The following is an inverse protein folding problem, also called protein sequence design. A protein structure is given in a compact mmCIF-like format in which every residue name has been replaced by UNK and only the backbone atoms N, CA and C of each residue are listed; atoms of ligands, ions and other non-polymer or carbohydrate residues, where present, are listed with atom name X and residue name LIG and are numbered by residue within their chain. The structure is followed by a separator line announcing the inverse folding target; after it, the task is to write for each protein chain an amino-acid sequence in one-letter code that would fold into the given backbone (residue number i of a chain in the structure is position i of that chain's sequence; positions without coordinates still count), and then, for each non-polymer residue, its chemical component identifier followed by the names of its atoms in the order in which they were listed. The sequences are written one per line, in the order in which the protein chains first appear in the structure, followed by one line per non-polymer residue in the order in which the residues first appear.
data_IF_535577177732
#
_entry.id   IF_535577177732
#
_cell.length_a   1.000
_cell.length_b   1.000
_cell.length_c   1.000
_cell.angle_alpha   90.00
_cell.angle_beta   90.00
_cell.angle_gamma   90.00
#
_symmetry.space_group_name_H-M   'P 1'
#
loop_
_entity.id
_entity.type
_entity.pdbx_description
1 polymer ?
#
# COMPACT_ATOMS: atom_id res chain seq x y z
N UNK A 1 -1.02 -14.42 -29.06
CA UNK A 1 0.44 -14.54 -28.90
C UNK A 1 0.18 -15.70 -27.54
N UNK A 2 1.11 -16.94 -28.25
CA UNK A 2 1.54 -17.81 -26.93
C UNK A 2 2.43 -17.70 -26.28
N UNK A 3 2.21 -18.15 -25.08
CA UNK A 3 2.79 -17.91 -24.20
C UNK A 3 3.66 -19.64 -23.39
N UNK A 4 4.74 -19.41 -23.34
CA UNK A 4 4.79 -20.75 -22.85
C UNK A 4 6.39 -20.66 -21.82
N UNK A 5 6.92 -22.08 -21.54
CA UNK A 5 8.46 -21.98 -20.79
C UNK A 5 9.15 -22.52 -21.61
N UNK A 6 11.12 -22.09 -21.41
CA UNK A 6 11.53 -23.06 -21.98
C UNK A 6 11.60 -24.28 -21.06
N UNK A 7 12.18 -25.64 -21.95
CA UNK A 7 12.13 -26.76 -21.03
C UNK A 7 13.36 -26.88 -20.78
N UNK A 8 14.31 -26.15 -20.69
CA UNK A 8 15.58 -26.24 -20.55
C UNK A 8 16.23 -24.86 -19.20
N UNK A 9 15.85 -23.92 -19.74
CA UNK A 9 15.53 -22.88 -18.38
C UNK A 9 14.40 -22.54 -17.91
N UNK A 10 13.48 -22.80 -18.09
CA UNK A 10 12.20 -22.92 -17.56
C UNK A 10 11.89 -20.81 -17.42
N UNK A 11 12.72 -19.99 -17.88
CA UNK A 11 12.15 -18.95 -18.47
C UNK A 11 11.14 -18.41 -19.40
N UNK A 12 10.16 -17.56 -19.39
CA UNK A 12 9.17 -17.63 -19.93
C UNK A 12 9.15 -16.87 -21.16
N UNK A 13 8.46 -17.43 -22.17
CA UNK A 13 8.84 -17.07 -23.60
C UNK A 13 7.43 -16.71 -24.47
N UNK A 14 7.34 -15.09 -25.10
CA UNK A 14 5.92 -15.05 -26.23
C UNK A 14 6.21 -14.79 -27.44
N UNK A 15 5.50 -15.60 -28.01
CA UNK A 15 5.88 -15.49 -29.35
C UNK A 15 4.03 -15.56 -30.40
N UNK A 16 4.29 -14.94 -31.34
CA UNK A 16 3.10 -14.90 -32.43
C UNK A 16 2.85 -16.50 -32.72
N UNK A 17 1.41 -16.40 -32.89
CA UNK A 17 0.70 -17.39 -32.94
C UNK A 17 0.80 -18.06 -34.34
N UNK A 18 1.38 -17.31 -35.08
CA UNK A 18 1.76 -17.96 -36.81
C UNK A 18 3.42 -19.08 -36.43
N UNK A 19 3.61 -18.84 -35.42
CA UNK A 19 4.98 -20.46 -35.06
C UNK A 19 4.44 -21.05 -34.32
N UNK A 20 2.99 -21.38 -34.24
CA UNK A 20 2.60 -22.53 -33.30
C UNK A 20 2.92 -23.89 -33.82
N UNK A 21 3.59 -24.42 -33.19
CA UNK A 21 4.20 -25.97 -33.62
C UNK A 21 5.78 -25.49 -33.74
N UNK A 22 6.25 -24.63 -34.52
CA UNK A 22 7.14 -24.58 -34.76
C UNK A 22 8.79 -24.86 -33.77
N UNK A 23 10.08 -24.67 -34.19
CA UNK A 23 11.13 -24.70 -33.54
C UNK A 23 11.70 -22.98 -33.22
N UNK A 24 11.82 -22.38 -32.12
CA UNK A 24 12.66 -21.24 -31.81
C UNK A 24 13.61 -21.83 -30.85
N UNK A 25 14.96 -20.84 -31.02
CA UNK A 25 16.05 -20.94 -29.91
C UNK A 25 15.07 -20.06 -29.11
N UNK A 26 15.37 -20.12 -27.87
CA UNK A 26 15.23 -19.59 -26.20
C UNK A 26 15.99 -18.55 -26.27
N UNK A 27 15.43 -17.02 -26.14
CA UNK A 27 16.44 -16.07 -25.99
C UNK A 27 17.36 -15.65 -24.90
N UNK A 28 17.13 -16.95 -24.03
CA UNK A 28 17.62 -16.79 -22.06
C UNK A 28 18.59 -17.75 -22.70
N UNK A 29 18.72 -18.75 -23.30
CA UNK A 29 19.72 -19.84 -23.18
C UNK A 29 20.16 -20.33 -24.79
N UNK A 30 19.47 -19.81 -25.66
CA UNK A 30 19.70 -20.19 -27.16
C UNK A 30 19.75 -21.46 -27.19
N UNK A 31 19.24 -22.42 -26.21
CA UNK A 31 18.59 -23.93 -26.69
C UNK A 31 17.36 -23.64 -27.51
N UNK A 32 17.31 -24.81 -28.67
CA UNK A 32 16.24 -24.95 -29.20
C UNK A 32 14.94 -25.67 -28.61
N UNK A 33 13.57 -25.09 -28.68
CA UNK A 33 12.76 -25.66 -28.03
C UNK A 33 11.48 -25.47 -29.00
N UNK A 34 10.36 -26.53 -28.87
CA UNK A 34 9.41 -26.46 -29.65
C UNK A 34 8.06 -25.94 -28.86
N UNK A 35 7.50 -24.84 -29.82
CA UNK A 35 6.17 -23.61 -29.57
C UNK A 35 5.05 -24.91 -29.37
N UNK A 36 4.21 -24.62 -27.95
CA UNK A 36 3.27 -25.73 -28.34
C UNK A 36 2.13 -25.35 -29.63
N UNK A 37 1.59 -26.39 -30.20
CA UNK A 37 0.13 -25.80 -30.63
C UNK A 37 -1.16 -25.68 -29.99
N UNK A 38 -1.93 -24.53 -30.00
CA UNK A 38 -3.40 -24.56 -29.41
C UNK A 38 -4.10 -25.54 -29.58
N UNK A 39 -4.56 -26.51 -28.76
CA UNK A 39 -5.40 -27.34 -28.72
C UNK A 39 -6.31 -26.84 -29.40
N UNK A 40 -7.21 -26.89 -30.02
CA UNK A 40 -8.63 -26.59 -30.32
C UNK A 40 -9.31 -26.22 -28.86
N UNK A 41 -9.60 -25.19 -28.38
CA UNK A 41 -10.39 -25.08 -27.23
C UNK A 41 -11.96 -25.93 -27.93
N UNK A 42 -11.75 -27.12 -27.47
CA UNK A 42 -13.33 -27.41 -27.37
C UNK A 42 -13.82 -26.71 -26.41
N UNK A 43 -15.19 -26.49 -26.77
CA UNK A 43 -16.31 -25.89 -26.19
C UNK A 43 -16.94 -26.84 -24.91
N UNK A 44 -16.45 -27.42 -24.71
CA UNK A 44 -16.58 -28.54 -23.51
C UNK A 44 -16.91 -28.41 -22.04
N UNK A 45 -16.59 -26.55 -21.98
CA UNK A 45 -17.16 -25.73 -20.89
C UNK A 45 -18.68 -25.99 -20.35
N UNK A 46 -19.49 -25.67 -21.80
CA UNK A 46 -20.71 -26.22 -20.98
C UNK A 46 -21.25 -27.56 -20.67
N UNK A 47 -20.36 -28.54 -20.88
CA UNK A 47 -20.82 -29.81 -20.72
C UNK A 47 -20.37 -30.07 -19.58
N UNK A 48 -19.42 -29.36 -18.26
CA UNK A 48 -18.90 -29.35 -16.91
C UNK A 48 -19.77 -29.02 -15.86
N UNK A 49 -20.90 -27.68 -16.79
CA UNK A 49 -21.52 -26.59 -15.94
C UNK A 49 -22.72 -27.59 -15.61
N UNK A 50 -23.03 -28.65 -16.58
CA UNK A 50 -24.34 -29.13 -16.64
C UNK A 50 -24.47 -30.57 -15.74
N UNK A 51 -23.50 -31.26 -15.95
CA UNK A 51 -22.89 -32.34 -14.94
C UNK A 51 -22.82 -31.83 -13.45
N UNK A 52 -22.20 -30.65 -13.14
CA UNK A 52 -22.35 -29.91 -11.83
C UNK A 52 -23.79 -29.43 -11.18
N UNK A 53 -24.43 -29.40 -12.26
CA UNK A 53 -25.71 -29.21 -11.63
C UNK A 53 -26.74 -30.30 -11.24
N UNK A 54 -26.19 -31.58 -11.67
CA UNK A 54 -27.25 -33.11 -11.75
C UNK A 54 -26.35 -33.71 -10.11
N UNK A 55 -25.27 -32.75 -9.51
CA UNK A 55 -24.76 -33.24 -8.36
C UNK A 55 -25.35 -32.76 -7.42
N UNK A 56 -26.69 -31.84 -7.46
CA UNK A 56 -27.10 -30.97 -6.31
C UNK A 56 -28.37 -32.29 -5.77
N UNK A 57 -28.81 -32.90 -6.08
CA UNK A 57 -29.67 -33.98 -5.74
C UNK A 57 -29.41 -35.42 -4.96
N UNK A 58 -28.31 -35.20 -3.84
CA UNK A 58 -27.96 -36.25 -3.48
C UNK A 58 -27.73 -36.30 -2.30
N UNK A 59 -28.29 -35.61 -1.32
CA UNK A 59 -28.87 -35.34 -0.30
C UNK A 59 -30.43 -35.68 0.44
N UNK A 60 -30.69 -36.81 0.37
CA UNK A 60 -31.10 -38.33 1.25
C UNK A 60 -30.94 -39.11 1.26
N UNK A 61 -30.14 -40.04 1.95
CA UNK A 61 -30.34 -41.37 2.08
C UNK A 61 -30.66 -41.44 3.49
N UNK A 62 -31.86 -42.31 3.43
CA UNK A 62 -32.70 -42.68 4.38
C UNK A 62 -31.68 -43.43 5.60
N UNK A 63 -31.19 -42.80 6.85
CA UNK A 63 -31.03 -43.66 8.21
C UNK A 63 -31.57 -45.40 8.24
N UNK A 64 -30.71 -46.21 7.99
CA UNK A 64 -31.01 -47.90 8.16
C UNK A 64 -31.23 -47.50 9.97
N UNK A 65 -32.10 -47.96 10.96
CA UNK A 65 -31.60 -48.61 11.88
C UNK A 65 -31.07 -49.50 11.93
N UNK A 66 -29.19 -49.35 13.18
CA UNK A 66 -28.89 -50.34 13.29
C UNK A 66 -29.82 -51.38 14.19
N UNK A 67 -29.18 -52.41 13.63
CA UNK A 67 -29.82 -53.83 14.60
C UNK A 67 -28.69 -53.97 15.71
N UNK A 68 -29.16 -54.18 16.92
CA UNK A 68 -28.56 -54.71 17.95
C UNK A 68 -28.14 -55.99 17.57
N UNK A 69 -27.44 -56.18 17.83
CA UNK A 69 -26.63 -57.59 17.80
C UNK A 69 -26.15 -58.07 19.36
N UNK A 70 -26.99 -58.94 19.83
CA UNK A 70 -26.38 -59.24 21.39
C UNK A 70 -25.18 -60.28 21.23
N UNK A 71 -24.32 -60.03 22.01
CA UNK A 71 -23.12 -61.11 22.47
C UNK A 71 -21.82 -61.69 21.17
N UNK A 72 -20.82 -60.59 21.61
CA UNK A 72 -19.87 -60.89 21.47
C UNK A 72 -18.85 -60.41 22.67
N UNK A 73 -18.24 -61.49 23.53
CA UNK A 73 -17.29 -61.30 24.78
C UNK A 73 -16.15 -60.34 23.87
N UNK A 74 -16.10 -59.27 23.97
CA UNK A 74 -15.00 -58.10 24.20
C UNK A 74 -13.84 -58.74 23.87
N UNK A 75 -12.88 -58.79 23.04
CA UNK A 75 -11.47 -59.00 22.60
C UNK A 75 -10.87 -57.69 24.02
N UNK A 76 -10.10 -57.80 25.34
CA UNK A 76 -9.33 -57.22 25.26
C UNK A 76 -8.28 -56.80 24.50
N UNK A 77 -8.29 -56.07 23.79
CA UNK A 77 -7.20 -55.48 22.77
C UNK A 77 -6.44 -54.17 23.97
N UNK A 78 -5.25 -54.88 24.42
CA UNK A 78 -4.81 -54.07 25.13
C UNK A 78 -4.16 -52.89 24.31
N UNK A 79 -4.64 -51.70 24.55
CA UNK A 79 -4.44 -50.85 23.99
C UNK A 79 -3.03 -49.97 24.23
N UNK A 80 -1.97 -50.83 23.60
CA UNK A 80 -0.69 -50.15 24.21
C UNK A 80 -0.95 -48.58 23.10
N UNK A 81 -0.92 -47.78 23.84
CA UNK A 81 -0.83 -46.31 24.11
C UNK A 81 0.09 -46.18 24.03
N UNK A 82 0.99 -45.97 22.91
CA UNK A 82 2.26 -46.13 22.50
C UNK A 82 2.48 -44.21 22.85
N UNK A 83 2.16 -43.62 23.69
CA UNK A 83 2.73 -42.73 24.48
C UNK A 83 4.16 -41.89 23.67
N UNK A 84 3.63 -41.63 22.70
CA UNK A 84 4.68 -40.96 21.58
C UNK A 84 5.24 -39.77 22.39
N UNK A 85 6.33 -40.16 22.80
CA UNK A 85 7.40 -39.13 23.74
C UNK A 85 7.59 -37.72 23.21
N UNK A 86 6.92 -37.78 22.15
CA UNK A 86 6.82 -36.12 21.42
C UNK A 86 6.03 -34.99 21.60
N UNK A 87 4.84 -35.50 21.83
CA UNK A 87 3.77 -34.84 22.31
C UNK A 87 3.48 -34.35 23.68
N UNK A 88 4.65 -34.26 24.41
CA UNK A 88 4.99 -33.75 25.81
C UNK A 88 6.06 -32.25 26.17
N UNK A 89 6.86 -32.62 24.96
CA UNK A 89 7.98 -31.63 24.41
C UNK A 89 7.42 -30.08 24.43
N UNK A 90 6.07 -30.09 24.38
CA UNK A 90 5.58 -28.37 23.57
C UNK A 90 4.74 -27.83 25.26
N UNK A 91 4.65 -28.87 25.87
CA UNK A 91 4.52 -28.57 27.59
C UNK A 91 5.46 -28.27 28.28
N UNK A 92 6.81 -28.87 27.69
CA UNK A 92 7.76 -28.19 29.08
C UNK A 92 7.83 -26.87 28.91
N UNK A 93 8.14 -26.51 30.35
CA UNK A 93 8.43 -24.82 30.51
C UNK A 93 9.44 -24.11 30.04
N UNK A 94 10.67 -25.02 29.11
CA UNK A 94 11.58 -24.71 28.17
C UNK A 94 11.15 -23.90 27.11
N UNK A 95 10.13 -24.07 26.47
CA UNK A 95 9.65 -23.66 25.44
C UNK A 95 8.84 -21.62 25.76
N UNK A 96 8.28 -22.23 26.81
CA UNK A 96 7.47 -20.40 27.13
C UNK A 96 8.52 -19.64 27.92
N UNK A 97 9.63 -20.27 28.54
CA UNK A 97 10.98 -19.44 28.81
C UNK A 97 11.94 -19.02 28.32
N UNK A 98 11.98 -19.55 26.91
CA UNK A 98 12.13 -19.47 25.40
C UNK A 98 11.56 -18.10 24.77
N UNK A 99 10.46 -18.06 24.65
CA UNK A 99 9.96 -17.15 24.66
C UNK A 99 10.07 -15.78 25.70
N UNK A 100 10.21 -15.78 26.66
CA UNK A 100 10.04 -14.91 27.46
C UNK A 100 11.53 -14.43 27.80
N UNK A 101 12.31 -15.31 27.52
CA UNK A 101 13.63 -14.74 27.31
C UNK A 101 13.85 -14.21 25.80
N UNK A 102 13.88 -13.87 24.39
CA UNK A 102 13.79 -13.65 23.72
C UNK A 102 13.10 -12.02 23.61
N UNK A 103 11.77 -11.85 24.45
CA UNK A 103 11.16 -11.15 25.37
C UNK A 103 11.92 -9.78 25.87
N UNK A 104 12.92 -10.30 27.08
CA UNK A 104 13.74 -9.81 27.71
C UNK A 104 14.88 -9.64 27.45
N UNK A 105 15.23 -9.82 25.67
CA UNK A 105 16.68 -9.41 25.15
C UNK A 105 16.06 -8.84 24.19
N UNK A 106 14.83 -8.47 23.64
CA UNK A 106 14.38 -7.50 22.64
C UNK A 106 14.05 -5.98 23.64
N UNK A 107 13.84 -6.06 24.83
CA UNK A 107 13.38 -4.94 25.63
C UNK A 107 14.94 -4.20 26.34
N UNK A 108 15.79 -5.33 26.68
CA UNK A 108 17.12 -5.38 26.91
C UNK A 108 18.18 -4.30 25.49
N UNK A 109 17.87 -4.89 24.67
CA UNK A 109 18.27 -4.31 23.14
C UNK A 109 17.49 -2.80 23.17
N UNK A 110 16.23 -2.88 23.27
CA UNK A 110 15.42 -1.35 23.73
C UNK A 110 15.74 -0.29 24.29
N UNK A 111 16.57 -0.86 25.80
CA UNK A 111 16.79 -0.29 26.76
C UNK A 111 18.79 0.40 26.37
N UNK A 112 19.53 -0.58 25.72
CA UNK A 112 20.86 -0.50 25.23
C UNK A 112 20.81 0.61 23.93
N UNK A 113 20.34 0.30 22.96
CA UNK A 113 20.30 1.11 21.67
C UNK A 113 19.69 2.52 21.58
N UNK A 114 18.92 2.72 22.56
CA UNK A 114 18.80 4.67 22.95
C UNK A 114 17.61 4.78 22.06
N UNK A 115 17.42 5.93 21.83
CA UNK A 115 16.39 6.32 21.28
C UNK A 115 14.90 6.20 21.30
N UNK A 116 14.25 7.02 22.06
CA UNK A 116 12.05 7.03 22.35
C UNK A 116 12.30 6.14 21.03
N UNK A 117 12.15 6.62 19.75
CA UNK A 117 11.95 6.00 18.63
C UNK A 117 11.96 4.40 18.60
N UNK A 118 13.31 3.93 19.00
CA UNK A 118 13.98 3.14 18.72
C UNK A 118 13.41 2.10 19.71
N UNK A 119 13.33 2.40 21.38
CA UNK A 119 12.73 1.66 22.14
C UNK A 119 11.02 1.68 21.67
N UNK A 120 10.25 2.29 20.93
CA UNK A 120 8.60 2.22 20.60
C UNK A 120 9.08 0.49 19.40
N UNK A 121 9.98 1.20 18.52
CA UNK A 121 9.78 0.10 17.27
C UNK A 121 10.39 -1.42 17.79
N UNK A 122 11.09 -1.51 19.31
CA UNK A 122 11.12 -3.08 20.03
C UNK A 122 9.99 -3.19 20.64
N UNK A 123 9.47 -2.64 21.30
CA UNK A 123 8.40 -3.03 22.42
C UNK A 123 7.02 -3.33 21.11
N UNK A 124 6.89 -2.55 19.91
CA UNK A 124 5.70 -2.65 18.70
C UNK A 124 6.09 -4.73 18.52
N UNK A 125 7.85 -4.43 17.88
CA UNK A 125 7.68 -6.16 17.49
C UNK A 125 7.65 -6.91 18.70
N UNK A 126 8.08 -6.69 20.04
CA UNK A 126 7.87 -7.53 20.96
C UNK A 126 6.50 -8.36 21.17
N UNK A 127 5.23 -6.54 21.30
CA UNK A 127 4.02 -7.47 21.58
C UNK A 127 3.42 -8.11 20.45
N UNK A 128 3.69 -7.49 18.87
CA UNK A 128 3.35 -8.43 17.49
C UNK A 128 4.13 -9.82 17.85
N UNK A 129 5.46 -10.12 18.49
CA UNK A 129 5.75 -11.29 18.45
C UNK A 129 4.38 -12.50 19.60
N UNK A 130 4.79 -11.38 20.91
CA UNK A 130 3.86 -12.18 21.69
C UNK A 130 2.48 -12.49 21.33
N UNK A 131 2.05 -11.56 20.44
CA UNK A 131 0.47 -11.79 19.90
C UNK A 131 0.30 -12.66 19.04
N UNK A 132 1.17 -13.03 17.86
CA UNK A 132 0.96 -14.54 16.86
C UNK A 132 1.53 -15.39 17.46
N UNK A 133 2.25 -15.91 18.66
CA UNK A 133 2.88 -17.03 19.40
C UNK A 133 0.74 -17.44 20.09
N UNK A 134 0.56 -16.55 20.92
CA UNK A 134 -0.74 -16.62 21.18
C UNK A 134 -1.89 -17.09 20.07
N UNK A 135 -2.11 -16.36 19.46
CA UNK A 135 -3.18 -16.51 18.37
C UNK A 135 -2.73 -17.71 17.37
N UNK A 136 -1.77 -18.06 17.22
CA UNK A 136 -1.05 -19.19 16.33
C UNK A 136 -0.68 -18.43 14.70
N UNK A 137 0.33 -19.08 14.23
CA UNK A 137 0.45 -18.94 12.48
C UNK A 137 -0.70 -19.04 11.52
N UNK A 138 -1.93 -20.24 11.83
CA UNK A 138 -2.86 -19.88 10.96
C UNK A 138 -3.54 -18.40 11.17
N UNK A 139 -4.15 -17.85 12.23
CA UNK A 139 -4.40 -16.72 12.04
C UNK A 139 -3.73 -15.35 11.80
N UNK A 140 -2.62 -15.26 11.68
CA UNK A 140 -1.60 -14.52 11.87
C UNK A 140 -1.22 -14.31 9.63
N UNK A 141 -1.63 -15.24 9.64
CA UNK A 141 -1.88 -15.74 8.04
C UNK A 141 -2.72 -15.42 7.43
N UNK A 142 -3.79 -15.86 7.65
CA UNK A 142 -5.38 -15.45 7.22
C UNK A 142 -5.32 -13.74 7.62
N UNK A 143 -5.19 -13.14 8.85
CA UNK A 143 -5.03 -11.53 9.02
C UNK A 143 -4.32 -11.00 7.50
N UNK A 144 -3.00 -11.39 7.29
CA UNK A 144 -1.81 -11.16 6.15
C UNK A 144 -2.43 -11.48 4.51
N UNK A 145 -3.35 -13.04 4.82
CA UNK A 145 -4.13 -12.50 3.32
C UNK A 145 -5.63 -11.89 3.50
N UNK A 146 -6.27 -11.52 4.59
CA UNK A 146 -7.41 -10.53 4.58
C UNK A 146 -6.53 -9.04 4.00
N UNK A 147 -5.22 -8.50 4.54
CA UNK A 147 -4.10 -6.83 3.68
C UNK A 147 -4.07 -7.49 2.61
N UNK A 148 -3.38 -8.48 1.87
CA UNK A 148 -3.73 -8.66 0.43
C UNK A 148 -4.93 -8.33 -0.23
N UNK A 149 -5.82 -9.46 0.32
CA UNK A 149 -7.20 -9.08 -0.40
C UNK A 149 -8.02 -7.49 -0.51
N UNK A 150 -7.41 -7.01 0.63
CA UNK A 150 -7.82 -5.75 0.32
C UNK A 150 -6.88 -4.66 -0.34
N UNK A 151 -5.37 -4.92 -0.35
CA UNK A 151 -4.93 -4.18 -0.93
C UNK A 151 -5.04 -4.43 -2.49
N UNK A 152 -5.87 -5.30 -3.01
CA UNK A 152 -6.36 -5.57 -4.45
C UNK A 152 -7.56 -4.97 -4.89
N UNK A 153 -8.32 -5.44 -3.84
CA UNK A 153 -9.77 -5.00 -4.25
C UNK A 153 -10.51 -3.96 -3.43
N UNK A 154 -9.96 -3.39 -2.05
CA UNK A 154 -10.52 -2.09 -1.35
C UNK A 154 -11.17 -0.64 -2.44
N UNK A 155 -9.78 -0.63 -3.60
CA UNK A 155 -9.81 0.87 -4.34
C UNK A 155 -11.28 0.18 -5.62
N UNK A 156 -11.15 -0.92 -6.17
CA UNK A 156 -11.70 -1.30 -7.11
C UNK A 156 -13.72 -0.99 -6.46
N UNK A 157 -13.98 -2.13 -5.27
CA UNK A 157 -14.93 -2.14 -4.69
C UNK A 157 -15.37 -0.84 -3.90
N UNK A 158 -14.33 -0.12 -3.23
CA UNK A 158 -14.49 1.05 -2.59
C UNK A 158 -15.30 2.66 -3.88
N UNK A 159 -15.10 2.33 -4.87
CA UNK A 159 -15.00 3.31 -6.14
C UNK A 159 -16.46 2.68 -6.18
N UNK A 160 -17.26 1.34 -6.56
CA UNK A 160 -18.53 0.64 -6.77
C UNK A 160 -19.32 0.96 -5.66
N UNK A 161 -19.03 1.09 -4.27
CA UNK A 161 -20.02 1.44 -3.35
C UNK A 161 -20.24 2.56 -2.93
N UNK A 162 -19.24 4.10 -3.65
CA UNK A 162 -19.45 5.32 -3.08
C UNK A 162 -20.86 5.84 -3.21
N UNK A 163 -21.29 5.76 -4.09
CA UNK A 163 -22.47 6.29 -3.95
C UNK A 163 -23.62 5.79 -2.70
N UNK A 164 -23.33 4.76 -2.15
CA UNK A 164 -23.98 4.80 -0.55
C UNK A 164 -23.07 5.18 0.46
N UNK A 165 -21.80 5.38 0.36
CA UNK A 165 -21.47 6.38 1.31
C UNK A 165 -21.95 7.95 1.30
N UNK A 166 -22.03 7.98 0.37
CA UNK A 166 -22.67 9.77 0.06
C UNK A 166 -23.97 10.01 0.79
N UNK A 167 -24.89 8.89 0.56
CA UNK A 167 -25.95 9.06 0.99
C UNK A 167 -26.12 8.64 2.54
N UNK A 168 -25.19 7.78 3.30
CA UNK A 168 -25.36 7.67 4.69
C UNK A 168 -24.55 8.56 5.43
N UNK A 169 -23.38 9.12 4.96
CA UNK A 169 -22.38 10.11 5.59
C UNK A 169 -22.44 11.20 5.52
N UNK A 170 -22.44 12.03 4.18
CA UNK A 170 -23.34 12.99 3.65
C UNK A 170 -22.05 13.50 2.96
N UNK A 171 -20.90 12.87 3.02
CA UNK A 171 -19.34 13.08 2.02
C UNK A 171 -19.34 13.27 1.04
N UNK A 172 -18.57 14.76 0.71
CA UNK A 172 -18.45 14.09 -1.18
C UNK A 172 -17.43 13.80 -1.61
N UNK A 173 -16.57 14.04 -2.79
CA UNK A 173 -15.40 14.49 -3.44
C UNK A 173 -14.55 13.56 -2.68
N UNK A 174 -13.10 13.71 -3.04
CA UNK A 174 -12.27 12.86 -2.58
C UNK A 174 -12.13 12.37 -1.15
N UNK A 175 -12.71 12.95 -0.05
CA UNK A 175 -12.67 12.55 1.08
C UNK A 175 -13.47 11.11 1.31
N UNK A 176 -15.15 11.47 0.51
CA UNK A 176 -15.92 10.44 0.35
C UNK A 176 -14.88 9.22 0.02
N UNK A 177 -14.23 8.76 -1.06
CA UNK A 177 -13.63 8.45 -1.72
C UNK A 177 -12.46 7.64 -0.96
N UNK A 178 -11.52 8.52 -0.23
CA UNK A 178 -10.88 7.92 0.61
C UNK A 178 -11.14 6.59 1.58
N UNK A 179 -12.55 7.47 2.38
CA UNK A 179 -13.23 6.53 3.34
C UNK A 179 -13.85 5.78 2.70
N UNK A 180 -14.88 5.55 1.63
CA UNK A 180 -15.42 4.41 1.00
C UNK A 180 -14.35 3.09 1.06
N UNK A 181 -12.79 3.60 0.49
CA UNK A 181 -11.69 2.40 -0.07
C UNK A 181 -11.23 2.02 1.48
N UNK A 182 -11.24 2.79 2.47
CA UNK A 182 -10.91 2.01 3.86
C UNK A 182 -11.72 1.87 4.10
N UNK A 183 -12.97 2.07 4.70
CA UNK A 183 -13.88 0.96 5.92
C UNK A 183 -14.03 0.02 4.36
N UNK A 184 -14.45 -0.19 3.15
CA UNK A 184 -14.32 -1.53 2.22
C UNK A 184 -13.27 -2.21 2.12
N UNK A 185 -12.04 -1.47 2.50
CA UNK A 185 -10.60 -2.48 2.65
C UNK A 185 -10.97 -3.47 3.90
N UNK A 186 -11.31 -2.78 5.38
CA UNK A 186 -11.59 -3.32 6.60
C UNK A 186 -12.76 -4.50 6.52
N UNK A 187 -13.73 -4.08 5.33
CA UNK A 187 -14.95 -5.32 5.25
C UNK A 187 -14.16 -6.20 4.55
N UNK A 188 -13.11 -6.18 3.55
CA UNK A 188 -12.62 -7.32 2.87
C UNK A 188 -11.27 -7.74 3.71
N UNK A 189 -10.74 -7.35 4.72
CA UNK A 189 -10.11 -8.24 5.66
C UNK A 189 -10.71 -8.49 6.44
N UNK A 190 -11.65 -8.54 6.87
CA UNK A 190 -12.41 -8.96 7.84
C UNK A 190 -13.01 -10.82 6.90
N UNK A 191 -13.52 -10.64 6.17
CA UNK A 191 -14.55 -11.53 5.37
C UNK A 191 -13.18 -12.35 5.03
N UNK A 192 -11.93 -11.61 3.93
CA UNK A 192 -10.98 -12.35 3.66
C UNK A 192 -10.48 -13.54 4.83
N UNK A 193 -10.37 -12.80 5.74
CA UNK A 193 -9.63 -13.01 6.80
C UNK A 193 -10.17 -14.37 7.71
N UNK A 194 -12.05 -14.41 7.56
CA UNK A 194 -13.08 -15.40 8.21
C UNK A 194 -12.68 -16.55 7.21
N UNK A 195 -12.69 -16.23 5.97
CA UNK A 195 -12.71 -17.12 5.05
C UNK A 195 -11.83 -18.13 5.16
N UNK A 196 -10.29 -17.52 5.15
CA UNK A 196 -8.89 -18.25 5.26
C UNK A 196 -8.68 -18.88 6.62
N UNK A 197 -9.34 -18.42 7.49
CA UNK A 197 -9.21 -18.79 9.01
C UNK A 197 -10.33 -20.58 8.60
N UNK A 198 -11.29 -20.34 8.41
CA UNK A 198 -11.89 -21.57 7.83
C UNK A 198 -11.47 -22.44 6.87
N UNK A 199 -10.62 -22.32 6.04
CA UNK A 199 -9.63 -23.15 5.36
C UNK A 199 -8.54 -24.03 5.50
N UNK A 200 -8.16 -22.70 6.51
CA UNK A 200 -7.09 -23.00 6.91
C UNK A 200 -7.07 -23.83 8.36
N UNK A 201 -8.35 -23.92 8.83
CA UNK A 201 -8.60 -24.71 10.27
C UNK A 201 -8.95 -26.21 10.21
N UNK A 202 -9.98 -26.25 8.50
CA UNK A 202 -9.87 -27.42 7.80
C UNK A 202 -8.95 -28.44 7.11
N UNK A 203 -7.66 -27.45 6.73
CA UNK A 203 -6.49 -27.96 6.52
C UNK A 203 -5.65 -28.03 7.07
N UNK A 204 -5.85 -27.65 8.74
CA UNK A 204 -4.74 -28.60 9.82
C UNK A 204 -5.48 -29.31 10.36
N UNK A 205 -6.85 -29.81 10.56
CA UNK A 205 -7.13 -30.71 11.21
C UNK A 205 -6.87 -32.00 10.29
N UNK A 206 -6.76 -32.09 8.62
CA UNK A 206 -6.16 -33.08 8.30
C UNK A 206 -4.59 -33.32 8.33
N UNK A 207 -3.78 -32.33 9.12
CA UNK A 207 -2.42 -32.55 9.43
C UNK A 207 -2.36 -31.80 10.96
N UNK A 208 -2.25 -33.24 11.64
CA UNK A 208 -2.25 -32.78 13.54
C UNK A 208 -0.97 -32.79 13.60
N UNK A 209 0.27 -32.83 12.88
CA UNK A 209 1.46 -33.09 12.84
C UNK A 209 1.97 -31.30 12.47
N UNK A 210 1.48 -30.39 11.98
CA UNK A 210 1.68 -28.96 12.00
C UNK A 210 1.13 -28.40 13.06
N UNK A 211 0.15 -28.98 13.63
CA UNK A 211 0.07 -28.38 15.01
C UNK A 211 0.54 -27.36 16.17
N UNK A 212 1.76 -28.45 16.30
CA UNK A 212 2.95 -28.59 17.32
C UNK A 212 3.88 -27.17 16.63
N UNK A 213 3.56 -26.41 15.50
CA UNK A 213 4.75 -25.56 14.78
C UNK A 213 3.83 -24.46 14.66
N UNK A 214 2.33 -24.54 14.86
CA UNK A 214 1.93 -23.00 14.77
C UNK A 214 2.14 -21.94 15.76
N UNK A 215 2.36 -21.85 17.19
CA UNK A 215 3.17 -21.35 17.76
C UNK A 215 3.69 -20.47 17.54
N UNK A 216 4.92 -21.07 17.68
CA UNK A 216 6.34 -20.61 17.38
C UNK A 216 6.63 -19.88 15.56
N UNK A 217 6.04 -20.95 14.56
CA UNK A 217 5.74 -19.67 13.55
C UNK A 217 4.78 -18.73 13.54
N UNK A 218 3.61 -18.85 14.47
CA UNK A 218 2.52 -17.34 15.04
C UNK A 218 3.85 -16.60 15.69
N UNK A 219 4.35 -16.61 16.33
CA UNK A 219 5.67 -15.59 16.50
C UNK A 219 6.80 -15.38 15.90
N UNK A 220 6.99 -16.54 15.00
CA UNK A 220 7.87 -15.48 13.76
C UNK A 220 7.20 -14.88 12.75
N UNK A 221 5.84 -14.67 12.43
CA UNK A 221 5.30 -13.97 11.97
C UNK A 221 4.75 -13.26 12.62
N UNK A 222 4.72 -12.88 13.45
CA UNK A 222 4.39 -11.67 14.69
C UNK A 222 5.45 -11.09 14.64
N UNK A 223 6.66 -11.25 14.62
CA UNK A 223 8.11 -9.98 14.64
C UNK A 223 7.72 -9.76 13.07
N UNK A 224 8.03 -10.41 12.22
CA UNK A 224 7.68 -10.01 10.72
C UNK A 224 6.50 -8.25 11.13
N UNK A 225 5.39 -8.98 11.25
CA UNK A 225 4.41 -7.91 11.58
C UNK A 225 4.58 -6.83 12.40
N UNK A 226 5.22 -7.28 13.12
CA UNK A 226 5.21 -6.08 14.12
C UNK A 226 6.47 -5.09 13.76
N UNK A 227 7.73 -5.50 12.82
CA UNK A 227 8.58 -4.91 12.07
C UNK A 227 8.30 -4.02 11.31
N UNK A 228 7.17 -4.46 10.40
CA UNK A 228 6.41 -3.92 8.81
C UNK A 228 5.51 -2.93 9.65
N UNK A 229 4.48 -2.90 10.80
CA UNK A 229 4.06 -2.28 11.32
C UNK A 229 4.92 -0.75 12.26
N UNK A 230 5.98 -1.02 12.75
CA UNK A 230 6.68 -0.61 13.44
C UNK A 230 7.61 0.46 12.28
N UNK A 231 8.16 -0.23 11.06
CA UNK A 231 8.46 0.69 9.95
C UNK A 231 7.20 1.73 9.16
N UNK A 232 6.00 1.16 9.31
CA UNK A 232 5.03 2.04 8.64
C UNK A 232 4.49 3.25 9.68
N UNK A 233 5.02 2.92 11.30
CA UNK A 233 4.40 4.31 11.89
C UNK A 233 5.89 5.22 11.92
N UNK A 234 6.83 4.75 11.36
CA UNK A 234 8.09 5.72 11.14
C UNK A 234 8.09 5.82 9.74
N UNK A 235 7.98 5.62 8.84
CA UNK A 235 7.37 6.47 7.17
C UNK A 235 6.26 7.17 7.17
N UNK A 236 5.28 7.23 8.02
CA UNK A 236 4.00 8.08 8.52
C UNK A 236 4.49 9.16 8.83
N UNK A 237 5.44 9.13 10.06
CA UNK A 237 5.95 10.44 10.94
C UNK A 237 6.96 11.05 9.91
N UNK A 238 7.67 10.33 8.96
CA UNK A 238 8.26 11.01 8.22
C UNK A 238 7.93 11.21 7.15
N UNK A 239 6.88 10.86 6.63
CA UNK A 239 5.95 11.60 5.30
C UNK A 239 5.47 12.68 6.09
N UNK A 240 5.21 13.08 7.65
CA UNK A 240 4.26 14.28 7.93
C UNK A 240 5.25 15.58 8.13
N UNK A 241 6.52 15.12 8.18
CA UNK A 241 7.38 16.23 8.45
C UNK A 241 7.77 17.18 7.97
N UNK A 242 7.21 16.74 6.12
CA UNK A 242 7.64 18.33 5.45
C UNK A 242 6.58 19.31 4.88
N UNK A 243 5.48 18.60 5.67
CA UNK A 243 4.05 19.37 6.04
C UNK A 243 4.14 20.00 7.43
N UNK A 244 4.35 19.26 8.02
CA UNK A 244 4.77 20.16 9.28
C UNK A 244 6.48 21.29 9.80
N UNK A 245 6.81 20.69 9.07
CA UNK A 245 8.05 22.19 8.91
C UNK A 245 7.69 23.23 7.95
N UNK A 246 6.83 23.04 6.93
CA UNK A 246 6.35 24.17 6.18
C UNK A 246 5.25 24.81 6.75
N UNK A 247 4.63 24.33 8.50
CA UNK A 247 3.41 24.74 8.97
C UNK A 247 4.35 25.76 9.25
N UNK A 248 5.62 25.33 10.06
CA UNK A 248 6.56 25.60 11.09
C UNK A 248 7.40 27.09 10.45
N UNK A 249 8.08 27.01 9.12
CA UNK A 249 8.31 28.09 8.46
C UNK A 249 7.47 29.11 8.39
N UNK A 250 6.10 28.87 7.91
CA UNK A 250 5.15 29.76 7.64
C UNK A 250 4.54 30.61 8.90
N UNK A 251 4.78 29.58 10.52
CA UNK A 251 4.84 30.93 11.40
C UNK A 251 5.56 31.67 11.94
N UNK A 252 7.17 31.16 11.80
CA UNK A 252 7.99 31.98 11.34
C UNK A 252 8.49 33.28 10.85
N UNK A 253 7.80 32.94 9.55
CA UNK A 253 7.77 33.83 8.51
C UNK A 253 6.35 34.88 9.29
N UNK A 254 5.53 34.66 9.34
CA UNK A 254 4.59 36.24 9.67
C UNK A 254 4.90 36.37 11.53
N UNK A 255 4.50 37.84 11.99
CA UNK A 255 4.56 38.35 13.68
C UNK A 255 3.13 37.91 13.82
N UNK A 256 2.11 37.62 12.88
CA UNK A 256 0.72 37.72 13.79
C UNK A 256 0.36 35.77 14.04
N UNK A 257 1.11 35.45 13.27
CA UNK A 257 0.64 33.56 13.19
C UNK A 257 1.33 33.13 14.49
N UNK A 258 0.18 32.23 15.01
CA UNK A 258 0.20 31.64 16.09
C UNK A 258 1.37 30.12 15.99
N UNK A 259 2.17 29.74 16.89
CA UNK A 259 3.15 29.01 16.64
C UNK A 259 2.20 27.54 16.61
N UNK A 260 2.12 26.61 16.23
CA UNK A 260 1.73 25.10 16.10
C UNK A 260 2.61 24.32 16.87
N UNK A 261 2.56 23.77 17.75
CA UNK A 261 3.08 23.21 19.01
C UNK A 261 3.15 21.82 18.44
N UNK A 262 2.17 21.29 18.02
CA UNK A 262 1.87 19.80 17.27
C UNK A 262 2.71 19.68 16.06
N UNK A 263 3.01 20.93 15.13
CA UNK A 263 4.21 20.50 14.01
C UNK A 263 5.49 20.61 14.20
N UNK A 264 5.95 21.52 15.03
CA UNK A 264 7.25 21.17 15.76
C UNK A 264 7.42 20.01 16.52
N UNK A 265 6.94 19.79 17.19
CA UNK A 265 6.41 18.44 18.06
C UNK A 265 7.32 16.99 16.73
N UNK A 266 6.19 17.14 15.70
CA UNK A 266 6.46 16.29 14.52
C UNK A 266 7.88 16.41 14.08
N UNK A 267 8.46 17.62 13.62
CA UNK A 267 9.53 17.68 13.02
C UNK A 267 10.67 17.34 14.30
N UNK A 268 10.83 17.41 15.54
CA UNK A 268 11.64 17.01 16.68
C UNK A 268 11.49 16.03 16.51
N UNK A 269 10.53 15.23 16.55
CA UNK A 269 10.41 13.48 16.42
C UNK A 269 11.03 12.76 15.37
N UNK A 270 10.56 13.18 13.94
CA UNK A 270 11.28 13.14 12.87
C UNK A 270 12.62 13.03 12.78
N UNK A 271 13.39 14.30 13.10
CA UNK A 271 14.57 14.11 13.31
C UNK A 271 15.17 13.39 14.18
N UNK A 272 14.73 13.43 15.02
CA UNK A 272 15.01 11.93 16.61
C UNK A 272 14.59 10.47 15.47
N UNK A 273 13.82 10.53 14.68
CA UNK A 273 13.35 8.93 13.89
C UNK A 273 14.83 8.68 13.02
N UNK A 274 15.39 9.97 12.15
CA UNK A 274 16.01 9.99 11.36
C UNK A 274 17.84 9.87 11.85
N UNK A 275 17.86 9.75 13.34
CA UNK A 275 19.45 10.03 13.78
C UNK A 275 19.56 8.41 14.64
N UNK A 276 18.20 8.18 14.80
CA UNK A 276 18.15 6.74 14.98
C UNK A 276 18.54 5.56 13.89
N UNK A 277 19.18 4.57 15.02
CA UNK A 277 19.49 3.28 14.03
C UNK A 277 18.30 2.61 12.92
N UNK A 278 17.16 2.66 13.33
CA UNK A 278 16.24 1.98 12.82
C UNK A 278 15.79 2.96 11.62
N UNK A 279 15.61 4.17 12.12
CA UNK A 279 14.83 5.20 11.46
C UNK A 279 15.96 6.01 10.21
N UNK A 280 17.18 5.32 10.49
CA UNK A 280 17.99 5.67 8.91
C UNK A 280 17.60 3.95 8.06
N UNK A 281 17.44 3.05 9.00
CA UNK A 281 17.16 1.98 7.82
C UNK A 281 15.55 1.74 7.14
N UNK A 282 14.52 2.40 8.11
CA UNK A 282 13.38 2.89 7.58
C UNK A 282 13.38 4.17 6.41
N UNK A 283 13.87 4.54 6.26
CA UNK A 283 14.51 5.96 5.66
C UNK A 283 15.24 5.27 4.19
N UNK A 284 16.05 4.02 4.46
CA UNK A 284 16.55 3.70 3.31
C UNK A 284 15.50 3.00 2.56
N UNK A 285 14.84 2.12 3.15
CA UNK A 285 13.73 1.16 2.55
C UNK A 285 12.52 1.98 2.72
N UNK A 286 12.23 3.00 2.76
CA UNK A 286 10.81 3.72 2.39
C UNK A 286 10.00 3.82 1.47
N UNK A 287 9.24 3.20 1.10
CA UNK A 287 8.07 3.29 -0.35
C UNK A 287 7.90 4.75 -0.43
N UNK A 288 7.99 5.45 0.33
CA UNK A 288 6.90 6.68 0.33
C UNK A 288 7.73 7.84 0.20
N UNK A 289 9.58 7.57 0.07
CA UNK A 289 10.83 8.61 0.06
C UNK A 289 10.25 9.23 -1.17
N UNK A 290 9.66 8.56 -2.49
CA UNK A 290 8.84 8.91 -3.97
C UNK A 290 8.10 9.95 -3.77
N UNK A 291 7.30 9.61 -2.51
CA UNK A 291 6.35 10.84 -2.60
C UNK A 291 6.59 12.20 -2.61
N UNK A 292 7.37 12.71 -3.17
CA UNK A 292 7.85 14.31 -3.44
C UNK A 292 6.81 15.16 -3.96
N UNK A 293 5.71 14.65 -4.24
CA UNK A 293 4.45 15.05 -4.46
C UNK A 293 3.89 16.03 -3.45
N UNK A 294 4.19 16.10 -2.38
CA UNK A 294 3.85 17.04 -1.35
C UNK A 294 4.75 17.92 -1.19
N UNK A 295 6.15 17.94 -1.68
CA UNK A 295 7.29 19.06 -2.14
C UNK A 295 6.61 19.81 -2.91
N UNK A 296 6.48 19.18 -3.89
CA UNK A 296 6.24 19.45 -5.35
C UNK A 296 4.99 20.26 -5.21
N UNK A 297 4.20 19.80 -4.67
CA UNK A 297 2.69 20.60 -4.65
C UNK A 297 3.30 22.34 -3.90
N UNK A 298 3.91 22.30 -3.10
CA UNK A 298 4.29 23.76 -2.61
C UNK A 298 4.90 24.47 -3.38
N UNK A 299 5.68 24.41 -4.19
CA UNK A 299 7.00 24.63 -4.90
C UNK A 299 5.46 24.99 -6.44
N UNK A 300 4.71 23.81 -6.89
CA UNK A 300 3.46 24.14 -7.98
C UNK A 300 3.23 25.47 -7.72
N UNK A 301 2.51 25.63 -5.75
CA UNK A 301 1.56 27.08 -5.86
C UNK A 301 2.36 28.18 -5.66
N UNK A 302 3.59 28.01 -5.51
CA UNK A 302 4.57 29.38 -5.80
C UNK A 302 4.70 29.64 -7.13
N UNK A 303 5.03 28.27 -7.98
CA UNK A 303 5.36 28.53 -9.42
C UNK A 303 3.86 29.53 -10.44
N UNK A 304 2.64 28.65 -9.77
CA UNK A 304 1.99 29.12 -10.13
C UNK A 304 1.09 30.71 -10.02
N UNK A 305 1.79 30.96 -8.73
CA UNK A 305 1.45 32.68 -8.13
C UNK A 305 2.33 33.31 -8.52
N UNK A 306 3.59 33.17 -9.04
CA UNK A 306 4.48 34.10 -9.87
C UNK A 306 4.34 33.76 -11.31
N UNK A 307 4.03 35.24 -11.88
CA UNK A 307 3.79 35.43 -13.46
C UNK A 307 5.24 34.57 -13.89
N UNK A 308 6.30 35.01 -14.11
CA UNK A 308 8.00 34.52 -14.82
C UNK A 308 8.27 33.40 -14.27
N UNK A 309 7.81 32.48 -13.55
CA UNK A 309 8.08 31.34 -13.08
C UNK A 309 6.90 30.68 -13.58
N UNK A 310 5.52 31.31 -14.35
CA UNK A 310 4.55 30.50 -14.66
C UNK A 310 5.25 30.30 -16.12
N UNK A 311 5.70 31.60 -16.46
CA UNK A 311 6.21 31.52 -18.15
C UNK A 311 7.31 30.48 -18.26
N UNK A 312 8.50 30.69 -17.40
CA UNK A 312 9.25 29.48 -17.70
C UNK A 312 9.16 28.47 -17.34
N UNK A 313 7.75 27.62 -16.72
CA UNK A 313 7.23 26.52 -16.39
C UNK A 313 6.45 25.86 -17.66
N UNK A 314 6.04 26.89 -18.30
CA UNK A 314 4.76 26.33 -19.52
C UNK A 314 5.82 26.49 -20.63
N UNK A 315 7.08 27.24 -20.86
CA UNK A 315 8.04 27.18 -21.70
C UNK A 315 8.92 25.62 -21.87
N UNK A 316 9.14 25.11 -20.76
CA UNK A 316 9.86 24.10 -20.30
C UNK A 316 9.60 22.87 -21.35
N UNK A 317 10.53 22.07 -21.93
CA UNK A 317 10.63 21.45 -22.81
C UNK A 317 9.75 20.19 -22.46
N UNK A 318 9.88 19.45 -21.24
CA UNK A 318 9.28 18.80 -20.50
C UNK A 318 8.12 18.88 -20.60
N UNK A 319 7.45 20.02 -20.54
CA UNK A 319 5.66 20.63 -20.59
C UNK A 319 5.34 20.22 -21.45
N UNK A 320 6.03 21.60 -22.26
CA UNK A 320 5.78 21.16 -23.83
C UNK A 320 5.81 19.72 -24.34
N UNK A 321 5.94 19.30 -24.31
CA UNK A 321 6.08 17.90 -24.91
C UNK A 321 4.92 17.20 -24.01
N UNK A 322 4.65 17.54 -23.09
CA UNK A 322 3.24 17.03 -22.40
C UNK A 322 1.64 17.83 -22.58
N UNK A 323 1.68 18.73 -22.42
CA UNK A 323 0.84 19.29 -23.22
C UNK A 323 0.08 19.43 -24.31
N UNK A 324 1.20 18.55 -25.29
CA UNK A 324 0.75 17.87 -26.80
C UNK A 324 -0.16 16.74 -26.35
N UNK A 325 -0.13 15.77 -25.68
CA UNK A 325 -0.14 14.58 -25.23
C UNK A 325 -2.21 14.91 -25.47
N UNK A 326 -2.51 13.46 -25.96
CA UNK A 326 -4.09 13.29 -26.10
C UNK A 326 -4.53 13.43 -24.76
N UNK A 327 -4.03 12.72 -23.93
CA UNK A 327 -4.58 12.08 -22.67
C UNK A 327 -5.03 13.99 -21.75
N UNK A 328 -4.03 14.58 -21.78
CA UNK A 328 -3.63 15.71 -21.10
C UNK A 328 -4.41 16.58 -21.96
N UNK A 329 -4.90 17.07 -23.45
CA UNK A 329 -5.82 17.79 -23.87
C UNK A 329 -7.74 17.55 -23.84
N UNK A 330 -7.83 16.04 -23.32
CA UNK A 330 -8.83 15.41 -23.09
C UNK A 330 -9.16 16.35 -21.56
N UNK A 331 -7.62 15.86 -20.84
CA UNK A 331 -7.98 16.69 -19.42
C UNK A 331 -8.38 18.06 -19.23
N UNK A 332 -7.59 18.90 -19.84
CA UNK A 332 -7.99 20.68 -20.01
C UNK A 332 -9.10 20.81 -20.20
N UNK A 333 -9.89 19.51 -21.61
CA UNK A 333 -11.36 20.12 -22.01
C UNK A 333 -12.31 19.64 -20.88
N UNK A 334 -11.98 18.66 -20.20
CA UNK A 334 -12.88 17.98 -19.05
C UNK A 334 -12.73 19.46 -18.04
N UNK A 335 -12.21 19.88 -17.42
CA UNK A 335 -11.55 20.91 -16.33
C UNK A 335 -11.88 22.52 -16.92
N UNK A 336 -12.27 22.69 -18.43
CA UNK A 336 -12.88 23.80 -19.27
C UNK A 336 -14.06 23.78 -18.46
N UNK A 337 -14.84 22.46 -19.07
CA UNK A 337 -16.11 22.53 -18.83
C UNK A 337 -16.68 22.79 -17.13
N UNK A 338 -15.98 22.63 -16.37
CA UNK A 338 -16.03 22.68 -15.00
C UNK A 338 -15.96 24.29 -14.26
N UNK A 339 -17.10 24.62 -14.57
CA UNK A 339 -17.87 26.10 -13.85
C UNK A 339 -16.88 26.39 -12.38
N UNK A 340 -16.66 25.57 -10.89
CA UNK A 340 -15.90 25.55 -10.01
C UNK A 340 -14.44 26.01 -10.38
N UNK A 341 -14.16 25.10 -11.14
CA UNK A 341 -12.45 25.18 -11.44
C UNK A 341 -12.02 26.48 -11.86
N UNK A 342 -13.10 26.62 -13.21
CA UNK A 342 -12.84 27.62 -13.92
C UNK A 342 -12.97 28.83 -13.03
N UNK A 343 -14.14 28.93 -12.31
CA UNK A 343 -14.24 30.26 -11.14
C UNK A 343 -12.76 30.42 -10.52
N UNK A 344 -11.94 29.15 -10.25
CA UNK A 344 -11.02 29.18 -9.35
C UNK A 344 -9.65 30.24 -10.16
N UNK A 345 -9.61 29.67 -11.50
CA UNK A 345 -8.81 29.94 -12.46
C UNK A 345 -9.02 31.39 -13.05
N UNK A 346 -10.24 31.53 -13.02
CA UNK A 346 -10.73 33.31 -13.44
C UNK A 346 -9.53 34.19 -11.99
N UNK A 347 -10.17 33.63 -10.80
CA UNK A 347 -9.70 34.27 -9.78
C UNK A 347 -8.41 34.07 -9.43
N UNK A 348 -7.38 33.71 -10.71
CA UNK A 348 -5.61 33.57 -10.68
C UNK A 348 -4.67 35.06 -10.68
N UNK A 349 -5.48 36.33 -10.54
CA UNK A 349 -5.54 37.69 -10.25
C UNK A 349 -4.91 37.97 -9.04
N UNK A 350 -5.70 37.41 -8.14
CA UNK A 350 -5.50 37.15 -6.53
C UNK A 350 -4.51 36.34 -5.50
N UNK A 351 -4.01 35.41 -6.72
CA UNK A 351 -3.29 33.81 -6.47
C UNK A 351 -4.05 33.20 -6.15
N UNK A 352 -3.78 31.72 -6.48
CA UNK A 352 -4.33 30.50 -6.08
C UNK A 352 -3.59 30.30 -4.27
N UNK A 353 -4.92 29.77 -3.90
CA UNK A 353 -4.56 29.86 -2.58
C UNK A 353 -4.20 27.87 -1.88
N UNK A 354 -3.32 27.76 -1.13
CA UNK A 354 -3.95 26.02 -0.91
C UNK A 354 -5.30 25.41 -0.85
N UNK A 355 -5.74 26.51 -0.20
CA UNK A 355 -7.30 26.38 0.12
C UNK A 355 -8.18 26.17 -1.24
N UNK A 356 -7.81 26.68 -2.10
CA UNK A 356 -7.98 27.01 -4.00
C UNK A 356 -7.75 25.62 -4.43
N UNK A 357 -6.54 25.45 -4.08
CA UNK A 357 -6.02 23.67 -4.76
C UNK A 357 -6.54 22.53 -4.17
N UNK A 358 -6.87 22.60 -2.98
CA UNK A 358 -7.45 21.74 -2.67
C UNK A 358 -9.13 21.62 -3.19
N UNK A 359 -9.73 22.50 -2.85
CA UNK A 359 -11.20 22.80 -4.19
C UNK A 359 -11.06 21.70 -5.26
N UNK A 360 -9.52 22.52 -6.34
CA UNK A 360 -9.71 21.85 -7.19
C UNK A 360 -9.40 20.34 -7.12
N UNK A 361 -8.71 19.90 -6.19
CA UNK A 361 -8.14 18.15 -5.98
C UNK A 361 -9.79 17.93 -5.55
N UNK A 362 -10.23 18.39 -5.32
CA UNK A 362 -11.85 17.81 -4.56
C UNK A 362 -12.98 17.63 -5.26
N UNK A 363 -12.90 18.32 -6.51
CA UNK A 363 -13.48 18.43 -7.89
C UNK A 363 -13.68 16.72 -8.52
N UNK A 364 -14.94 16.41 -8.24
CA UNK A 364 -15.69 15.38 -8.78
C UNK A 364 -14.79 15.31 -10.68
N UNK A 365 -14.52 16.37 -11.20
CA UNK A 365 -14.27 16.78 -12.40
C UNK A 365 -12.78 15.95 -12.34
N UNK A 366 -11.76 16.45 -11.39
CA UNK A 366 -10.59 15.97 -11.42
C UNK A 366 -9.97 14.73 -11.21
N UNK A 367 -11.06 14.44 -10.56
CA UNK A 367 -10.83 12.69 -10.13
C UNK A 367 -11.52 11.74 -10.91
N UNK A 368 -12.53 12.05 -11.64
CA UNK A 368 -12.79 11.57 -13.06
C UNK A 368 -12.05 11.74 -13.83
N UNK A 369 -10.82 12.74 -14.52
CA UNK A 369 -9.86 12.77 -14.95
C UNK A 369 -8.96 11.84 -14.86
N UNK A 370 -8.51 11.75 -13.61
CA UNK A 370 -7.46 10.58 -12.78
C UNK A 370 -7.97 9.34 -13.09
N UNK A 371 -9.15 8.75 -12.72
CA UNK A 371 -9.82 7.79 -13.23
C UNK A 371 -9.96 6.84 -14.60
N UNK A 372 -10.86 8.30 -15.68
CA UNK A 372 -11.01 7.69 -16.80
C UNK A 372 -10.02 7.99 -17.95
N UNK A 373 -8.92 8.82 -17.87
CA UNK A 373 -7.94 9.14 -18.78
C UNK A 373 -6.70 8.28 -18.25
N UNK A 374 -5.65 8.10 -19.29
CA UNK A 374 -4.73 7.31 -18.56
C UNK A 374 -3.29 8.25 -18.53
N UNK A 375 -4.42 9.31 -18.14
CA UNK A 375 -2.91 10.72 -17.78
C UNK A 375 -1.67 10.26 -16.85
N UNK A 376 -2.32 9.16 -15.64
CA UNK A 376 -1.17 8.87 -14.77
C UNK A 376 -0.74 8.00 -15.30
N UNK A 377 -0.84 6.62 -16.00
CA UNK A 377 -0.47 6.00 -16.41
C UNK A 377 1.14 6.33 -17.98
N UNK A 378 0.33 7.84 -18.84
CA UNK A 378 1.29 7.91 -19.44
C UNK A 378 2.37 9.76 -18.84
N UNK A 379 1.80 10.31 -17.48
CA UNK A 379 2.66 10.84 -17.35
C UNK A 379 3.84 10.00 -15.53
N UNK A 380 3.46 9.02 -15.66
CA UNK A 380 4.24 8.06 -14.42
C UNK A 380 5.64 8.18 -15.37
N UNK A 381 5.89 7.81 -16.64
CA UNK A 381 7.43 7.60 -16.36
C UNK A 381 8.12 9.15 -17.30
N UNK A 382 7.53 10.33 -16.42
CA UNK A 382 7.96 11.60 -16.95
C UNK A 382 7.81 12.48 -15.52
N UNK A 383 7.54 11.65 -14.49
CA UNK A 383 7.57 12.17 -13.14
C UNK A 383 9.14 13.29 -12.72
N UNK A 384 9.97 12.36 -13.08
CA UNK A 384 11.17 13.21 -12.87
C UNK A 384 11.87 14.78 -13.84
N UNK A 385 11.04 14.54 -15.11
CA UNK A 385 11.76 15.36 -16.08
C UNK A 385 10.32 16.72 -15.37
N UNK A 386 8.85 16.48 -14.94
CA UNK A 386 8.42 17.29 -14.18
C UNK A 386 8.76 18.06 -12.81
N UNK A 387 8.97 17.27 -12.27
CA UNK A 387 9.53 17.42 -11.28
C UNK A 387 11.19 18.89 -11.63
N UNK A 388 11.99 18.13 -12.30
CA UNK A 388 13.07 19.63 -13.06
C UNK A 388 12.49 20.62 -13.57
N UNK A 389 11.58 20.36 -14.54
CA UNK A 389 10.83 21.47 -14.55
C UNK A 389 9.97 22.59 -13.44
N UNK A 390 9.47 22.11 -12.41
CA UNK A 390 9.21 22.81 -11.47
C UNK A 390 10.15 23.36 -10.66
N UNK A 391 11.20 22.66 -10.33
CA UNK A 391 12.40 23.04 -9.60
C UNK A 391 13.18 24.32 -10.30
N UNK A 392 13.25 24.33 -11.88
CA UNK A 392 13.66 25.75 -12.46
C UNK A 392 12.75 26.42 -12.32
N UNK A 393 11.59 26.46 -12.72
CA UNK A 393 10.87 27.42 -12.57
C UNK A 393 10.40 28.02 -11.16
N UNK A 394 10.65 27.08 -10.12
CA UNK A 394 10.76 27.67 -8.79
C UNK A 394 11.76 28.85 -8.26
N UNK A 395 13.11 28.12 -9.25
CA UNK A 395 14.25 29.00 -9.17
C UNK A 395 13.87 30.41 -9.17
N UNK A 396 13.81 30.55 -10.84
CA UNK A 396 12.93 31.55 -11.21
C UNK A 396 12.00 32.75 -10.30
N UNK A 397 11.30 32.23 -9.61
CA UNK A 397 10.95 33.17 -8.60
C UNK A 397 11.36 33.64 -7.60
N UNK A 398 12.63 32.39 -7.10
CA UNK A 398 13.22 33.40 -5.54
C UNK A 398 14.29 34.33 -5.98
N UNK A 399 14.84 33.87 -7.11
CA UNK A 399 15.92 35.14 -7.58
C UNK A 399 15.48 36.72 -8.08
N UNK A 400 14.48 36.88 -7.70
CA UNK A 400 13.81 38.42 -7.84
C UNK A 400 13.72 38.84 -5.89
N UNK A 401 13.77 37.87 -4.98
CA UNK A 401 13.50 37.87 -3.86
C UNK A 401 14.75 38.28 -3.27
N UNK A 402 15.91 38.20 -4.00
CA UNK A 402 17.52 38.70 -3.72
C UNK A 402 17.87 39.92 -4.58
N UNK A 403 17.48 39.88 -5.90
CA UNK A 403 18.23 40.76 -6.66
C UNK A 403 17.40 42.61 -6.35
N UNK A 404 16.54 42.64 -5.66
CA UNK A 404 15.91 43.89 -5.55
C UNK A 404 16.31 44.65 -4.31
N UNK A 405 17.69 44.55 -3.94
CA UNK A 405 17.84 46.24 -2.89
C UNK A 405 17.49 47.71 -2.77
N UNK A 406 16.17 47.59 -2.65
CA UNK A 406 15.02 48.70 -2.68
C UNK A 406 16.41 49.99 -3.13
N UNK A 407 16.59 50.11 -4.04
CA UNK A 407 17.56 51.85 -4.28
C UNK A 407 16.67 52.72 -3.55
N UNK A 408 16.48 53.07 -2.18
CA UNK A 408 16.11 53.77 -1.75
C UNK A 408 16.27 55.56 -2.11
N UNK A 409 15.31 56.35 -2.46
CA UNK A 409 15.26 57.42 -3.00
C UNK A 409 15.83 58.31 -1.83
N UNK A 410 16.50 58.70 -1.63
CA UNK A 410 16.79 60.11 -0.88
C UNK A 410 16.79 59.90 0.32
N UNK A 411 17.97 59.49 1.07
CA UNK A 411 18.52 60.30 2.40
C UNK A 411 19.44 61.00 2.38
N UNK A 412 18.45 62.52 2.23
CA UNK A 412 19.41 63.83 1.82
C UNK A 412 20.73 63.85 3.03
N UNK A 413 21.82 63.91 2.66
CA UNK A 413 23.33 63.75 3.58
C UNK A 413 22.96 64.77 4.53
N UNK A 414 23.45 64.38 5.51
CA UNK A 414 23.33 65.11 6.78
C UNK A 414 24.75 65.60 6.53
N UNK A 415 25.47 66.41 6.42
CA UNK A 415 26.96 67.50 6.66
C UNK A 415 26.80 67.65 8.13
#
# INVERSE_FOLDING_TARGET
MIKFRCTECTQKIGVPESFAGKRCKCPHCGKPNQIPQPQPSTDDDQDLLSKLADLGDMEQRPSQPVRDLPGAPAPTMASTTTDSPMANLFEQPAVRWGALGAMAVLILLALVFGNFITAMFFVFVALAAINGYWFGASKVAAVFGGLIGAALLAAPLGRGIEGVFTGVLGTTGLTNRMLSIVITGLIVIAAVTVGLQFVIKQWMAQRPHLKQYDRPLGACLGIFEGTLLGFLMIWSLLSLEPVAATGVAAAHSSPDAAPNPAAEKVVEVAESARESFIGRIADAVNPMKNMRLMVLFQRVLVVLNDPKARDAFVKHQAIVGIKDRPSVKQAMDMLKDDPAVMAIIKNQQQGITSGDLRKILDSPTVLKIVDDTPIITELGPMTDEIEKAINFAYEQAGNQTAEEPANKPGEPGFF
#
